data_IF_266504374613
#
_entry.id   IF_266504374613
#
_cell.length_a   1.000
_cell.length_b   1.000
_cell.length_c   1.000
_cell.angle_alpha   90.00
_cell.angle_beta   90.00
_cell.angle_gamma   90.00
#
_symmetry.space_group_name_H-M   'P 1'
#
loop_
_entity.id
_entity.type
_entity.pdbx_description
1 polymer ?
#
# COMPACT_ATOMS: atom_id res chain seq x y z
N UNK A 1 1.83 -12.89 -14.11
CA UNK A 1 1.53 -12.87 -12.46
C UNK A 1 2.55 -11.75 -12.19
N UNK A 2 1.77 -10.23 -11.32
CA UNK A 2 2.61 -9.29 -10.92
C UNK A 2 2.96 -9.47 -9.76
N UNK A 3 4.20 -10.41 -10.25
CA UNK A 3 5.56 -10.70 -9.39
C UNK A 3 5.74 -9.87 -7.91
N UNK A 4 5.76 -8.70 -7.97
CA UNK A 4 5.67 -8.02 -6.24
C UNK A 4 4.96 -8.27 -5.23
N UNK A 5 3.68 -9.24 -5.91
CA UNK A 5 2.09 -9.44 -5.01
C UNK A 5 2.90 -10.97 -5.31
N UNK A 6 3.38 -11.70 -5.86
CA UNK A 6 3.55 -13.34 -5.43
C UNK A 6 5.32 -13.49 -4.81
N UNK A 7 5.76 -12.76 -4.49
CA UNK A 7 6.90 -12.39 -3.83
C UNK A 7 6.87 -11.57 -2.30
N UNK A 8 5.73 -11.28 -1.58
CA UNK A 8 5.24 -10.66 -0.63
C UNK A 8 6.30 -9.60 -0.12
N UNK A 9 7.01 -9.03 -1.42
CA UNK A 9 7.79 -8.14 -1.05
C UNK A 9 7.15 -6.74 -0.44
N UNK A 10 7.87 -6.47 0.68
CA UNK A 10 7.48 -5.28 1.71
C UNK A 10 7.70 -3.71 0.44
N UNK A 11 6.60 -3.21 -0.15
CA UNK A 11 6.86 -2.18 -0.60
C UNK A 11 6.55 -0.77 -0.03
N UNK A 12 7.45 0.04 -0.01
CA UNK A 12 7.04 1.44 0.85
C UNK A 12 7.29 2.47 -0.08
N UNK A 13 6.38 3.33 -0.12
CA UNK A 13 6.66 4.19 -0.98
C UNK A 13 7.29 5.71 -0.44
N UNK A 14 8.00 6.94 -1.16
CA UNK A 14 8.57 8.04 -0.41
C UNK A 14 7.88 9.41 -1.40
N UNK A 15 7.01 10.72 -0.68
CA UNK A 15 7.14 10.94 0.87
C UNK A 15 4.96 10.89 0.54
N UNK A 16 4.84 9.97 1.62
CA UNK A 16 3.54 10.09 1.93
C UNK A 16 3.11 11.25 2.84
N UNK A 17 1.89 12.29 2.49
CA UNK A 17 1.75 13.54 2.86
C UNK A 17 0.43 13.54 3.50
N UNK A 18 -0.01 14.01 4.54
CA UNK A 18 -1.26 14.76 4.54
C UNK A 18 -1.46 16.05 4.35
N UNK A 19 -2.40 16.27 3.36
CA UNK A 19 -2.90 17.41 3.27
C UNK A 19 -3.29 18.61 4.48
N UNK A 20 -3.57 18.49 5.14
CA UNK A 20 -4.11 18.77 6.53
C UNK A 20 -2.91 19.40 7.17
N UNK A 21 -1.78 18.67 7.37
CA UNK A 21 -0.93 18.85 8.37
C UNK A 21 0.64 19.96 7.90
N UNK A 22 0.06 20.29 6.17
CA UNK A 22 1.00 20.85 6.02
C UNK A 22 2.12 20.37 5.66
N UNK A 23 2.63 18.92 5.62
CA UNK A 23 3.68 18.04 5.08
C UNK A 23 4.59 18.62 4.00
N UNK A 24 5.77 18.89 4.34
CA UNK A 24 6.63 19.55 3.58
C UNK A 24 7.25 18.85 2.06
N UNK A 25 7.11 19.54 0.86
CA UNK A 25 6.87 19.04 -0.22
C UNK A 25 8.18 19.36 -1.03
N UNK A 26 8.96 17.61 -1.10
CA UNK A 26 9.99 18.01 -2.02
C UNK A 26 9.50 17.38 -3.72
N UNK A 27 8.48 18.05 -4.34
CA UNK A 27 7.50 17.36 -5.18
C UNK A 27 7.48 16.01 -5.42
N UNK A 28 7.64 15.14 -4.38
CA UNK A 28 7.49 13.38 -5.09
C UNK A 28 6.11 13.29 -4.13
N UNK A 29 5.88 14.56 -2.80
CA UNK A 29 4.63 14.07 -1.93
C UNK A 29 3.71 13.44 -2.38
N UNK A 30 3.22 12.60 -2.53
CA UNK A 30 1.96 11.72 -2.59
C UNK A 30 0.76 12.01 -1.09
N UNK A 31 -0.35 12.86 -1.36
CA UNK A 31 -1.10 13.20 -0.38
C UNK A 31 -2.28 12.37 -0.53
N UNK A 32 -2.59 12.38 0.97
CA UNK A 32 -4.20 11.27 0.72
C UNK A 32 -4.84 11.83 0.04
N UNK A 33 -5.40 13.32 -0.53
CA UNK A 33 -6.38 13.50 -1.15
C UNK A 33 -5.98 13.64 -2.65
N UNK A 34 -4.71 12.99 -3.26
CA UNK A 34 -4.37 13.09 -4.37
C UNK A 34 -5.32 12.06 -5.10
N UNK A 35 -5.50 12.10 -6.53
CA UNK A 35 -5.80 10.57 -7.17
C UNK A 35 -5.25 9.51 -7.07
N UNK A 36 -3.41 9.58 -7.48
CA UNK A 36 -3.12 8.72 -7.51
C UNK A 36 -2.97 7.90 -5.83
N UNK A 37 -2.96 8.25 -4.80
CA UNK A 37 -3.34 7.81 -3.24
C UNK A 37 -4.43 7.23 -3.51
N UNK A 38 -5.66 7.30 -4.09
CA UNK A 38 -7.25 6.64 -4.17
C UNK A 38 -7.03 5.38 -5.37
N UNK A 39 -6.74 6.01 -6.35
CA UNK A 39 -6.44 4.83 -7.54
C UNK A 39 -5.39 3.89 -7.74
N UNK A 40 -4.57 4.07 -6.87
CA UNK A 40 -2.90 3.16 -6.94
C UNK A 40 -2.82 2.44 -5.75
N UNK A 41 -2.53 3.74 -4.46
CA UNK A 41 -1.56 3.43 -3.33
C UNK A 41 -2.40 2.42 -2.87
N UNK A 42 -3.98 2.79 -2.40
CA UNK A 42 -5.03 2.47 -0.98
C UNK A 42 -5.08 1.41 -2.07
N UNK A 43 -5.83 0.87 -3.06
CA UNK A 43 -6.27 -0.92 -3.78
C UNK A 43 -4.95 -1.54 -3.81
N UNK A 44 -3.70 -1.22 -3.97
CA UNK A 44 -2.37 -1.85 -3.96
C UNK A 44 -1.82 -2.39 -2.01
N UNK A 45 -2.01 -1.33 -0.90
CA UNK A 45 -1.94 -1.57 0.10
C UNK A 45 -3.12 -2.41 0.60
N UNK A 46 -4.43 -2.37 -0.05
CA UNK A 46 -5.61 -3.44 0.13
C UNK A 46 -5.32 -4.81 0.21
N UNK A 47 -5.04 -4.91 -1.19
CA UNK A 47 -4.35 -6.14 -2.12
C UNK A 47 -3.12 -6.19 -1.16
N UNK A 48 -2.05 -5.96 -0.72
CA UNK A 48 -0.84 -6.79 0.53
C UNK A 48 -1.26 -6.96 1.37
N UNK A 49 -2.51 -6.20 1.91
CA UNK A 49 -3.43 -6.80 3.32
C UNK A 49 -3.75 -8.42 3.42
N UNK A 50 -4.62 -8.31 2.51
CA UNK A 50 -5.28 -9.40 2.08
C UNK A 50 -4.62 -10.81 1.82
N UNK A 51 -3.20 -10.69 1.06
CA UNK A 51 -2.31 -11.40 0.97
C UNK A 51 -1.50 -12.11 2.39
N UNK A 52 -1.74 -11.40 3.22
CA UNK A 52 -1.45 -11.38 4.59
C UNK A 52 -2.18 -12.05 5.26
N UNK A 53 -3.26 -11.64 5.05
CA UNK A 53 -4.73 -12.36 5.52
C UNK A 53 -5.19 -14.15 5.72
N UNK A 54 -4.11 -14.67 4.23
CA UNK A 54 -4.44 -16.14 4.05
C UNK A 54 -3.77 -16.77 5.46
N UNK A 55 -3.81 -16.56 6.62
CA UNK A 55 -3.24 -18.06 7.33
C UNK A 55 -4.41 -19.10 7.22
N UNK A 56 -3.18 -19.68 6.67
CA UNK A 56 -3.70 -21.29 5.91
C UNK A 56 -4.44 -22.05 7.65
N UNK A 57 -5.60 -21.52 7.50
CA UNK A 57 -6.16 -22.87 8.77
C UNK A 57 -6.08 -23.97 8.49
N UNK A 58 -5.03 -24.79 8.64
CA UNK A 58 -4.55 -25.98 8.38
C UNK A 58 -5.46 -26.84 9.26
N UNK A 59 -6.75 -26.99 8.85
CA UNK A 59 -7.21 -28.08 9.84
C UNK A 59 -6.36 -29.13 9.73
N UNK A 60 -5.86 -30.10 10.90
CA UNK A 60 -5.58 -31.28 10.88
C UNK A 60 -6.32 -31.99 12.12
N UNK A 61 -7.26 -32.60 11.28
CA UNK A 61 -7.91 -33.63 11.82
C UNK A 61 -7.17 -34.63 12.46
#
# INVERSE_FOLDING_TARGET
>A
SNQVYTSKSNMQYWQFGIKSLSTTDDGYTIYDKDALFSTAIAPAATKFASLNGVSNSRSTS
#
